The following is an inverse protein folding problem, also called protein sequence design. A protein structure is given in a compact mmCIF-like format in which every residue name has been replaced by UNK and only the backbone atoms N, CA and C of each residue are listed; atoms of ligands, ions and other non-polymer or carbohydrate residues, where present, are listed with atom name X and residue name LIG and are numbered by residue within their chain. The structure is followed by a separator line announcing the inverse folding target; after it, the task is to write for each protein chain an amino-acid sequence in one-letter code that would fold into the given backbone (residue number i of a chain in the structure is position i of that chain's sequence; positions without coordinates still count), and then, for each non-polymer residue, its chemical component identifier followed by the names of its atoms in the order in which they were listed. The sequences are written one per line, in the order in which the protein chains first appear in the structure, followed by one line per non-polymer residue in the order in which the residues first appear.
data_IF_539271371240
#
_entry.id   IF_539271371240
#
_cell.length_a   1.000
_cell.length_b   1.000
_cell.length_c   1.000
_cell.angle_alpha   90.00
_cell.angle_beta   90.00
_cell.angle_gamma   90.00
#
_symmetry.space_group_name_H-M   'P 1'
#
loop_
_entity.id
_entity.type
_entity.pdbx_description
1 polymer ?
#
# COMPACT_ATOMS: atom_id res chain seq x y z
N UNK A 1 -4.47 -30.07 4.28
CA UNK A 1 -5.07 -29.54 4.43
C UNK A 1 -4.68 -28.24 3.08
N UNK A 2 -4.70 -28.29 1.87
CA UNK A 2 -4.16 -27.38 1.04
C UNK A 2 -4.55 -25.65 1.26
N UNK A 3 -3.47 -25.25 1.78
CA UNK A 3 -3.34 -23.60 2.22
C UNK A 3 -3.46 -23.26 0.56
N UNK A 4 -4.40 -22.86 0.23
CA UNK A 4 -4.21 -21.91 -0.66
C UNK A 4 -3.83 -20.47 -0.43
N UNK A 5 -2.23 -20.58 -0.76
CA UNK A 5 -1.97 -19.46 -0.61
C UNK A 5 -2.50 -18.15 -1.46
N UNK A 6 -2.96 -17.13 -1.16
CA UNK A 6 -4.25 -15.97 -1.60
C UNK A 6 -3.25 -14.80 -1.27
N UNK A 7 -2.48 -15.26 -2.81
CA UNK A 7 -1.47 -14.00 -2.87
C UNK A 7 -2.55 -12.83 -3.07
N UNK A 8 -2.81 -11.89 -2.42
CA UNK A 8 -3.42 -10.31 -1.90
C UNK A 8 -2.48 -9.69 -3.27
N UNK A 9 -3.23 -9.02 -3.83
CA UNK A 9 -2.60 -7.97 -4.89
C UNK A 9 -3.39 -6.96 -5.38
N UNK A 10 -2.54 -6.13 -5.66
CA UNK A 10 -2.96 -4.56 -6.08
C UNK A 10 -2.07 -3.76 -7.14
N UNK A 11 -2.80 -2.57 -7.31
CA UNK A 11 -1.77 -1.72 -7.33
C UNK A 11 -1.92 -0.10 -6.63
N UNK A 12 -1.09 0.50 -6.21
CA UNK A 12 -0.73 1.48 -5.33
C UNK A 12 -0.53 2.55 -6.89
N UNK A 13 -1.47 3.86 -7.12
CA UNK A 13 -0.61 4.99 -7.61
C UNK A 13 -0.58 6.60 -6.42
N UNK A 14 0.28 6.94 -6.32
CA UNK A 14 1.15 8.11 -5.87
C UNK A 14 0.56 9.75 -6.63
N UNK A 15 -0.11 10.17 -6.59
CA UNK A 15 -0.59 11.61 -6.29
C UNK A 15 0.39 12.61 -6.31
N UNK A 16 1.15 11.65 -4.93
CA UNK A 16 1.69 13.27 -4.25
C UNK A 16 3.08 13.67 -5.08
N UNK A 17 3.11 15.18 -5.17
CA UNK A 17 4.31 15.81 -6.01
C UNK A 17 5.34 15.29 -5.31
N UNK A 18 6.09 15.03 -6.62
CA UNK A 18 7.56 14.68 -6.67
C UNK A 18 7.74 13.43 -5.72
N UNK A 19 6.59 13.03 -5.59
CA UNK A 19 6.23 11.56 -4.82
C UNK A 19 6.72 10.46 -5.40
N UNK A 20 7.24 9.20 -5.35
CA UNK A 20 7.67 7.69 -5.40
C UNK A 20 7.31 7.19 -4.41
N UNK A 21 6.96 5.65 -4.78
CA UNK A 21 6.22 4.71 -3.77
C UNK A 21 7.99 3.95 -3.47
N UNK A 22 8.33 3.98 -2.26
CA UNK A 22 9.56 3.86 -1.90
C UNK A 22 10.03 2.05 -0.86
N UNK A 23 8.53 1.54 -0.74
CA UNK A 23 8.31 0.30 0.09
C UNK A 23 6.83 -0.23 -0.02
N UNK A 24 6.05 -1.34 0.21
CA UNK A 24 4.92 -1.60 1.17
C UNK A 24 5.33 -2.15 1.79
N UNK A 25 4.84 -2.38 3.26
CA UNK A 25 4.99 -3.46 4.38
C UNK A 25 3.65 -3.83 4.53
N UNK A 26 3.01 -4.53 4.81
CA UNK A 26 2.07 -5.16 5.09
C UNK A 26 1.78 -5.84 6.05
N UNK A 27 0.93 -5.13 7.34
CA UNK A 27 0.36 -5.61 8.59
C UNK A 27 -0.53 -6.38 8.46
N UNK A 28 -0.58 -7.76 9.00
CA UNK A 28 -1.66 -8.92 8.84
C UNK A 28 -2.00 -9.12 10.30
N UNK A 29 -3.26 -9.41 10.21
CA UNK A 29 -3.74 -9.00 11.55
C UNK A 29 -3.99 -10.75 12.48
N UNK A 30 -3.26 -11.01 13.10
CA UNK A 30 -3.52 -12.56 13.64
C UNK A 30 -2.50 -13.79 12.65
N UNK A 31 -1.63 -12.72 11.82
CA UNK A 31 -0.78 -13.19 10.72
C UNK A 31 0.90 -12.76 10.77
N UNK A 32 1.44 -13.52 9.82
CA UNK A 32 3.01 -12.84 8.96
C UNK A 32 2.97 -11.57 8.63
N UNK A 33 3.38 -10.32 9.39
CA UNK A 33 3.43 -9.19 8.31
C UNK A 33 4.95 -9.31 7.62
N UNK A 34 5.11 -8.47 7.07
CA UNK A 34 6.21 -8.58 5.85
C UNK A 34 6.28 -7.59 4.89
N UNK A 35 7.32 -7.39 4.20
CA UNK A 35 7.54 -6.47 2.91
C UNK A 35 6.91 -7.24 1.65
N UNK A 36 5.96 -6.71 1.12
CA UNK A 36 5.58 -6.54 0.08
C UNK A 36 6.15 -6.85 -1.47
N UNK A 37 6.19 -7.64 -1.98
CA UNK A 37 7.00 -7.42 -3.52
C UNK A 37 6.55 -6.18 -4.22
N UNK A 38 7.06 -5.54 -5.06
CA UNK A 38 6.12 -4.61 -5.57
C UNK A 38 7.27 -4.41 -6.66
N UNK A 39 6.33 -4.08 -8.03
CA UNK A 39 7.09 -4.02 -9.29
C UNK A 39 6.64 -2.31 -10.00
N UNK A 40 7.38 -1.49 -10.40
CA UNK A 40 6.74 -0.13 -10.48
C UNK A 40 6.73 -0.28 -12.19
N UNK A 41 5.75 0.67 -12.24
CA UNK A 41 5.33 0.19 -14.14
C UNK A 41 4.66 1.98 -14.53
N UNK A 42 5.37 2.05 -15.39
CA UNK A 42 5.02 3.81 -16.29
C UNK A 42 5.73 4.36 -15.53
N UNK A 43 5.47 5.07 -14.31
CA UNK A 43 6.35 5.72 -13.70
C UNK A 43 6.74 5.14 -12.33
N UNK A 44 7.41 6.37 -11.77
CA UNK A 44 7.98 5.68 -10.29
C UNK A 44 6.69 6.00 -9.32
N UNK A 45 5.63 6.43 -9.55
CA UNK A 45 4.66 6.58 -8.76
C UNK A 45 3.81 5.56 -8.57
N UNK A 46 3.60 4.63 -10.02
CA UNK A 46 2.98 3.62 -9.74
C UNK A 46 3.64 2.78 -9.70
N UNK A 47 3.20 1.57 -8.32
CA UNK A 47 3.76 0.49 -8.25
C UNK A 47 2.58 -0.81 -8.24
N UNK A 48 3.03 -2.35 -8.77
CA UNK A 48 1.70 -3.41 -8.28
C UNK A 48 2.43 -3.70 -6.92
N UNK A 49 1.46 -4.32 -6.26
CA UNK A 49 2.12 -5.25 -5.16
C UNK A 49 1.49 -6.25 -4.84
N UNK A 50 2.11 -7.31 -4.31
CA UNK A 50 1.57 -8.61 -3.60
C UNK A 50 2.42 -8.71 -2.51
N UNK A 51 1.69 -9.98 -1.78
CA UNK A 51 1.52 -10.44 -0.56
C UNK A 51 0.98 -11.75 -0.07
N UNK A 52 1.41 -12.33 0.67
CA UNK A 52 0.52 -13.69 1.14
C UNK A 52 0.00 -13.32 2.44
N UNK A 53 -1.38 -13.13 2.28
CA UNK A 53 -1.74 -12.74 3.95
C UNK A 53 -2.88 -13.49 4.34
N UNK A 54 -2.42 -14.90 3.70
CA UNK A 54 -3.28 -15.95 4.12
C UNK A 54 -4.95 -16.22 4.50
N UNK A 55 -5.66 -15.39 3.41
CA UNK A 55 -6.71 -14.53 3.74
C UNK A 55 -7.02 -13.54 5.22
N UNK A 56 -6.24 -13.64 5.82
CA UNK A 56 -6.17 -12.59 6.80
C UNK A 56 -6.87 -10.98 6.61
N UNK A 57 -7.74 -10.58 7.33
CA UNK A 57 -7.64 -8.47 7.62
C UNK A 57 -5.73 -8.00 7.58
N UNK A 58 -5.63 -7.29 7.29
CA UNK A 58 -4.50 -6.55 6.89
C UNK A 58 -4.42 -5.32 6.54
N UNK A 59 -3.35 -4.19 6.87
CA UNK A 59 -3.33 -2.80 6.24
C UNK A 59 -2.12 -2.90 5.82
N UNK A 60 -1.91 -1.99 4.66
CA UNK A 60 -0.79 -1.66 4.22
C UNK A 60 -0.02 0.05 4.52
N UNK A 61 1.32 -0.21 4.83
CA UNK A 61 1.84 0.95 5.20
C UNK A 61 2.75 1.23 3.87
N UNK A 62 2.54 2.56 3.24
CA UNK A 62 2.62 2.84 2.38
C UNK A 62 3.97 3.74 2.25
N UNK A 63 5.08 3.55 1.78
CA UNK A 63 6.29 4.28 1.96
C UNK A 63 6.51 5.27 0.86
N UNK A 64 6.07 6.61 1.32
CA UNK A 64 6.41 7.46 0.10
C UNK A 64 7.80 8.64 0.25
N UNK A 65 8.74 8.37 -0.84
CA UNK A 65 9.73 8.74 -0.77
C UNK A 65 10.52 8.45 0.20
N UNK A 66 11.83 8.97 0.46
CA UNK A 66 12.58 8.03 1.03
C UNK A 66 13.68 6.74 0.50
N UNK A 67 13.63 5.78 1.47
CA UNK A 67 14.55 4.37 1.25
C UNK A 67 13.59 3.49 1.57
N UNK A 68 13.60 2.44 1.12
CA UNK A 68 12.88 1.25 1.48
C UNK A 68 12.90 1.17 3.10
N UNK A 69 14.02 0.92 3.47
CA UNK A 69 14.52 1.31 5.04
C UNK A 69 13.85 2.23 6.04
N UNK A 70 13.98 3.60 5.70
CA UNK A 70 13.57 4.86 5.55
C UNK A 70 12.65 5.61 5.26
N UNK A 71 11.34 5.43 5.21
CA UNK A 71 10.69 6.10 4.59
C UNK A 71 10.23 7.87 4.84
N UNK A 72 9.90 9.03 3.59
CA UNK A 72 9.99 10.43 3.78
C UNK A 72 8.87 10.41 4.68
N UNK A 73 7.54 9.09 4.40
CA UNK A 73 6.12 9.09 4.62
C UNK A 73 5.59 7.95 4.80
N UNK A 74 5.10 7.52 5.92
CA UNK A 74 4.08 6.50 6.00
C UNK A 74 2.93 6.35 5.64
N UNK A 75 2.01 6.18 4.43
CA UNK A 75 0.37 6.44 4.75
C UNK A 75 -0.34 5.25 5.10
N UNK A 76 -0.88 4.59 5.85
CA UNK A 76 -1.40 3.40 5.74
C UNK A 76 -2.87 3.46 5.46
N UNK A 77 -3.57 2.28 5.31
CA UNK A 77 -4.68 2.14 4.58
C UNK A 77 -5.26 1.84 5.73
N UNK A 78 -6.76 1.92 5.54
CA UNK A 78 -7.99 1.43 6.40
C UNK A 78 -7.70 -0.39 6.43
N UNK A 79 -7.82 -1.55 7.00
CA UNK A 79 -7.58 -2.81 7.51
C UNK A 79 -8.70 -3.15 6.19
N UNK A 80 -8.04 -3.60 5.38
CA UNK A 80 -8.76 -4.63 4.09
C UNK A 80 -9.02 -6.08 4.64
N UNK A 81 -9.81 -6.48 3.61
CA UNK A 81 -9.84 -8.31 3.95
C UNK A 81 -10.41 -8.70 2.73
N UNK A 82 -9.07 -9.59 2.17
CA UNK A 82 -8.73 -10.34 1.03
C UNK A 82 -10.31 -11.37 0.68
N UNK A 83 -11.01 -10.30 0.18
CA UNK A 83 -12.35 -11.62 -0.45
C UNK A 83 -11.95 -12.13 -2.24
N UNK A 84 -10.54 -12.16 -2.28
CA UNK A 84 -10.00 -12.32 -4.23
C UNK A 84 -10.88 -11.24 -4.86
N UNK A 85 -10.00 -10.10 -3.85
CA UNK A 85 -10.76 -8.94 -4.59
C UNK A 85 -9.20 -8.58 -5.32
N UNK A 86 -9.32 -7.47 -6.00
CA UNK A 86 -8.23 -6.72 -6.68
C UNK A 86 -8.15 -5.10 -6.00
N UNK A 87 -7.29 -4.35 -5.42
CA UNK A 87 -7.30 -3.27 -4.74
C UNK A 87 -6.19 -2.27 -5.37
N UNK A 88 -7.25 -1.34 -5.63
CA UNK A 88 -6.70 -0.29 -6.25
C UNK A 88 -6.33 0.99 -4.97
N UNK A 89 -5.27 1.72 -5.00
CA UNK A 89 -4.80 2.33 -3.79
C UNK A 89 -4.20 4.11 -3.77
N UNK A 90 -5.00 4.92 -4.02
CA UNK A 90 -4.70 6.21 -4.29
C UNK A 90 -3.65 6.79 -3.33
N UNK A 91 -2.70 7.25 -3.40
CA UNK A 91 -2.07 7.77 -2.24
C UNK A 91 -1.93 9.72 -2.48
N UNK A 92 -2.93 10.34 -1.26
CA UNK A 92 -3.39 11.54 -2.16
C UNK A 92 -2.20 12.72 -0.98
N UNK A 93 -1.95 14.04 -1.16
CA UNK A 93 -1.36 14.68 -0.79
C UNK A 93 -2.78 15.84 -0.98
N UNK A 94 -2.81 16.54 1.18
CA UNK A 94 -3.17 18.10 0.66
C UNK A 94 -2.44 18.63 1.76
N UNK A 95 -1.93 19.75 1.09
CA UNK A 95 -1.50 21.02 1.22
C UNK A 95 -1.82 22.42 1.42
N UNK A 96 -2.89 22.68 2.42
CA UNK A 96 -3.29 23.88 2.40
C UNK A 96 -2.45 24.77 2.96
N UNK A 97 -2.94 26.15 2.70
CA UNK A 97 -1.63 27.25 3.61
C UNK A 97 -2.31 27.18 4.78
N UNK A 98 -3.53 26.75 5.34
CA UNK A 98 -3.57 26.74 6.78
C UNK A 98 -4.22 25.51 7.50
N UNK A 99 -3.85 24.64 6.78
CA UNK A 99 -3.63 23.00 7.28
C UNK A 99 -2.00 22.71 7.27
N UNK A 100 -1.76 22.05 8.61
CA UNK A 100 -0.18 21.14 7.98
C UNK A 100 -0.96 19.96 7.20
N UNK A 101 0.36 19.28 6.51
CA UNK A 101 0.13 18.89 4.91
C UNK A 101 -0.15 17.44 5.60
N UNK A 102 -0.87 16.79 4.91
CA UNK A 102 -1.59 15.42 5.23
C UNK A 102 -1.32 14.74 4.22
N UNK A 103 -1.38 13.21 4.84
CA UNK A 103 -1.66 12.42 3.58
C UNK A 103 -3.17 10.88 4.34
N UNK A 104 -3.32 10.67 3.22
CA UNK A 104 -4.09 9.62 2.85
C UNK A 104 -4.26 8.97 1.72
N UNK A 105 -5.05 7.63 2.23
CA UNK A 105 -5.18 6.60 0.82
C UNK A 105 -6.65 6.73 0.48
N UNK A 106 -6.95 6.38 -0.48
CA UNK A 106 -8.30 5.95 -0.79
C UNK A 106 -8.31 4.96 -2.07
N UNK A 107 -9.07 4.09 -1.23
CA UNK A 107 -8.63 2.53 -1.37
C UNK A 107 -10.98 2.09 -2.34
N UNK A 108 -10.03 1.68 -3.26
CA UNK A 108 -10.89 0.97 -4.67
C UNK A 108 -11.01 -0.53 -4.51
N UNK A 109 -11.86 -2.01 -4.14
CA UNK A 109 -11.70 -2.90 -4.83
C UNK A 109 -12.80 -3.35 -5.28
N UNK A 110 -13.13 -4.24 -6.40
CA UNK A 110 -13.37 -4.80 -7.91
C UNK A 110 -13.36 -5.84 -7.50
#
# INVERSE_FOLDING_TARGET
MPMTSLATSGSITDYTPSGYIAGVWVEVYDGDSGWAYISPYGSRQKVSWSYDTEGLPFCLHIGVGGSPENWGHNVHTPTLVDKGKRFYIDVHYSASSWNAPSYFTKVRSY
#
